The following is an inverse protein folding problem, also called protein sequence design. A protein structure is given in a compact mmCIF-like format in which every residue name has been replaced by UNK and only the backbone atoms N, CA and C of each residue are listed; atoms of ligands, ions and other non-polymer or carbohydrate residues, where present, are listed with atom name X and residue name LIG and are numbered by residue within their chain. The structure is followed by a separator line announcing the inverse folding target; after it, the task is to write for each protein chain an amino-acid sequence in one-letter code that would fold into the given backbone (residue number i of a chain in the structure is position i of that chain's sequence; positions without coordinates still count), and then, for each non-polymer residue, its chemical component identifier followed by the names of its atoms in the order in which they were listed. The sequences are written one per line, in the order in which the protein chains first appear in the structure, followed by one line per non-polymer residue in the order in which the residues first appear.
data_IF_985966884194
#
_entry.id   IF_985966884194
#
_cell.length_a   1.000
_cell.length_b   1.000
_cell.length_c   1.000
_cell.angle_alpha   90.00
_cell.angle_beta   90.00
_cell.angle_gamma   90.00
#
_symmetry.space_group_name_H-M   'P 1'
#
loop_
_entity.id
_entity.type
_entity.pdbx_description
1 polymer ?
#
# COMPACT_ATOMS: atom_id res chain seq x y z
N UNK A 1 16.86 8.75 15.11
CA UNK A 1 17.46 9.26 13.62
C UNK A 1 17.54 8.08 12.82
N UNK A 2 16.07 8.44 11.93
CA UNK A 2 15.82 7.59 11.10
C UNK A 2 16.30 7.79 9.79
N UNK A 3 17.19 6.90 9.07
CA UNK A 3 18.11 7.28 7.59
C UNK A 3 16.85 6.89 6.76
N UNK A 4 16.27 8.34 6.42
CA UNK A 4 15.02 8.17 5.18
C UNK A 4 16.63 8.24 3.94
N UNK A 5 16.98 6.39 3.49
CA UNK A 5 17.71 6.09 2.47
C UNK A 5 16.89 6.79 1.15
N UNK A 6 17.14 8.34 0.51
CA UNK A 6 16.38 8.93 -0.82
C UNK A 6 17.33 7.68 -1.99
N UNK A 7 15.90 7.48 -2.08
CA UNK A 7 15.75 6.83 -3.63
C UNK A 7 16.42 6.92 -4.81
N UNK A 8 16.88 8.54 -4.66
CA UNK A 8 17.57 9.20 -5.76
C UNK A 8 18.98 8.27 -6.48
N UNK A 9 19.10 7.16 -5.73
CA UNK A 9 20.26 6.43 -5.53
C UNK A 9 20.33 5.14 -6.60
N UNK A 10 19.04 5.16 -6.61
CA UNK A 10 19.07 3.23 -7.27
C UNK A 10 18.67 3.73 -8.87
N UNK A 11 17.77 4.92 -9.28
CA UNK A 11 17.34 5.38 -10.55
C UNK A 11 18.81 5.09 -11.68
N UNK A 12 20.03 5.23 -11.12
CA UNK A 12 20.98 5.44 -11.96
C UNK A 12 21.50 3.95 -12.89
N UNK A 13 20.90 3.30 -12.76
CA UNK A 13 21.12 2.45 -13.86
C UNK A 13 20.81 2.35 -15.23
N UNK A 14 21.72 2.72 -16.07
CA UNK A 14 21.30 2.87 -17.35
C UNK A 14 20.40 2.11 -18.18
N UNK A 15 19.35 1.87 -18.22
CA UNK A 15 18.18 1.28 -18.77
C UNK A 15 18.46 0.79 -20.54
N UNK A 16 18.60 -0.15 -20.56
CA UNK A 16 19.32 -0.47 -22.12
C UNK A 16 18.59 0.21 -23.42
N UNK A 17 19.07 1.36 -24.07
CA UNK A 17 18.09 1.97 -25.30
C UNK A 17 17.77 1.20 -25.88
N UNK A 18 17.54 -0.22 -26.17
CA UNK A 18 16.96 -1.23 -27.19
C UNK A 18 15.37 -1.46 -26.88
N UNK A 19 15.08 -1.36 -25.60
CA UNK A 19 13.59 -1.11 -25.43
C UNK A 19 12.43 -0.22 -25.51
N UNK A 20 12.90 0.98 -26.29
CA UNK A 20 12.44 2.01 -26.14
C UNK A 20 11.69 2.39 -27.70
N UNK A 21 10.58 1.91 -27.85
CA UNK A 21 9.75 1.94 -29.17
C UNK A 21 10.33 3.39 -29.95
N UNK A 22 10.58 3.20 -31.23
CA UNK A 22 11.17 4.34 -32.25
C UNK A 22 10.03 4.98 -32.27
N UNK A 23 10.30 6.53 -32.04
CA UNK A 23 8.89 7.43 -31.93
C UNK A 23 8.92 8.74 -31.15
N UNK A 24 9.55 8.87 -30.43
CA UNK A 24 8.97 9.70 -29.45
C UNK A 24 10.53 10.57 -29.23
N UNK A 25 10.42 12.14 -28.70
CA UNK A 25 11.54 13.03 -28.83
C UNK A 25 12.10 13.02 -27.44
N UNK A 26 13.24 13.62 -27.32
CA UNK A 26 14.02 13.10 -25.81
C UNK A 26 13.74 14.17 -24.64
N UNK A 27 12.79 15.19 -25.42
CA UNK A 27 12.24 16.25 -24.13
C UNK A 27 10.67 15.07 -23.86
N UNK A 28 10.56 14.78 -24.62
CA UNK A 28 8.89 14.03 -24.29
C UNK A 28 9.17 12.71 -23.39
N UNK A 29 10.45 11.70 -23.65
CA UNK A 29 10.96 10.77 -22.88
C UNK A 29 11.18 11.54 -21.46
N UNK A 30 12.43 12.59 -21.40
CA UNK A 30 12.47 13.25 -20.12
C UNK A 30 11.50 13.71 -19.33
N UNK A 31 10.08 14.33 -19.90
CA UNK A 31 8.98 14.76 -19.33
C UNK A 31 8.43 13.84 -18.82
N UNK A 32 8.15 12.79 -19.46
CA UNK A 32 7.28 10.79 -18.99
C UNK A 32 8.40 10.61 -17.33
N UNK A 33 9.29 10.78 -17.94
CA UNK A 33 10.37 10.13 -16.59
C UNK A 33 9.89 11.01 -15.55
N UNK A 34 10.03 12.45 -15.43
CA UNK A 34 9.91 12.95 -14.56
C UNK A 34 8.67 12.88 -14.20
N UNK A 35 7.56 12.85 -15.00
CA UNK A 35 5.95 12.80 -14.39
C UNK A 35 5.89 11.25 -13.42
N UNK A 36 6.22 10.70 -14.05
CA UNK A 36 6.30 9.43 -13.46
C UNK A 36 7.32 8.95 -11.90
N UNK A 37 8.14 9.68 -11.51
CA UNK A 37 9.50 10.16 -10.58
C UNK A 37 8.48 10.97 -9.29
N UNK A 38 7.23 12.29 -9.96
CA UNK A 38 6.19 12.46 -9.53
C UNK A 38 5.37 11.69 -8.83
N UNK A 39 4.97 11.12 -9.55
CA UNK A 39 3.48 9.84 -9.55
C UNK A 39 4.49 9.18 -8.33
N UNK A 40 4.87 8.37 -8.39
CA UNK A 40 5.72 7.65 -7.36
C UNK A 40 5.96 8.16 -6.07
N UNK A 41 6.78 9.19 -6.09
CA UNK A 41 7.01 10.28 -4.67
C UNK A 41 5.62 10.60 -4.08
N UNK A 42 4.31 10.87 -4.58
CA UNK A 42 3.32 11.05 -4.31
C UNK A 42 2.66 10.28 -3.49
N UNK A 43 2.36 8.64 -3.99
CA UNK A 43 1.84 7.75 -4.12
C UNK A 43 2.74 6.61 -2.62
N UNK A 44 3.59 6.71 -2.98
CA UNK A 44 5.06 6.05 -1.53
C UNK A 44 4.30 6.01 -0.13
N UNK A 45 3.90 7.04 0.39
CA UNK A 45 3.64 6.96 1.78
C UNK A 45 2.66 6.35 2.40
N UNK A 46 1.41 6.64 1.53
CA UNK A 46 0.41 5.68 1.29
C UNK A 46 0.24 4.40 1.21
N UNK A 47 0.72 4.20 -0.06
CA UNK A 47 1.36 2.98 -0.44
C UNK A 47 2.00 2.19 0.62
N UNK A 48 2.89 2.79 1.12
CA UNK A 48 3.54 1.95 2.54
C UNK A 48 2.49 1.62 4.03
N UNK A 49 1.71 2.54 4.15
CA UNK A 49 0.48 2.24 5.03
C UNK A 49 -0.62 1.46 4.83
N UNK A 50 -0.89 1.50 3.36
CA UNK A 50 -2.01 0.67 3.23
C UNK A 50 -1.10 -1.11 2.94
N UNK A 51 0.94 -1.01 2.70
CA UNK A 51 0.91 -2.59 2.51
C UNK A 51 1.11 -3.01 4.09
N UNK A 52 1.92 -1.82 5.29
CA UNK A 52 1.86 -2.06 6.44
C UNK A 52 0.66 -3.00 6.87
N UNK A 53 -0.53 -1.78 7.08
CA UNK A 53 -1.87 -2.36 7.39
C UNK A 53 -2.47 -4.37 7.11
N UNK A 54 -1.57 -4.26 6.04
CA UNK A 54 -1.96 -5.60 5.26
C UNK A 54 -1.15 -6.74 5.57
N UNK A 55 0.11 -6.32 5.52
CA UNK A 55 0.57 -7.67 5.82
C UNK A 55 0.84 -7.63 7.29
N UNK A 56 1.12 -6.68 8.19
CA UNK A 56 1.52 -6.43 9.68
C UNK A 56 3.11 -6.49 10.06
N UNK A 57 4.24 -6.10 9.30
CA UNK A 57 5.18 -6.42 8.94
C UNK A 57 6.13 -5.41 7.95
N UNK A 58 6.86 -4.40 8.69
CA UNK A 58 7.07 -3.34 8.21
C UNK A 58 8.10 -3.73 6.75
N UNK A 59 9.19 -4.30 7.13
CA UNK A 59 10.29 -5.09 6.05
C UNK A 59 9.62 -5.49 4.61
N UNK A 60 8.21 -6.39 4.96
CA UNK A 60 7.79 -6.68 3.85
C UNK A 60 6.61 -5.93 3.33
N UNK A 61 6.14 -4.71 4.02
CA UNK A 61 5.74 -3.17 3.74
C UNK A 61 6.10 -3.10 2.63
N UNK A 62 7.65 -2.89 2.86
CA UNK A 62 8.08 -1.53 2.41
C UNK A 62 8.85 -2.34 1.19
N UNK A 63 9.34 -4.04 0.86
CA UNK A 63 9.58 -4.75 0.21
C UNK A 63 8.30 -4.63 -1.50
N UNK A 64 7.51 -4.91 -0.40
CA UNK A 64 6.36 -4.62 -1.10
C UNK A 64 6.21 -3.47 -2.22
N UNK A 65 6.01 -2.58 -1.65
CA UNK A 65 5.87 -0.81 -2.10
C UNK A 65 6.96 -0.63 -3.24
N UNK A 66 8.20 -1.15 -2.99
CA UNK A 66 9.29 -1.24 -3.76
C UNK A 66 9.27 -2.16 -5.32
N UNK A 67 8.77 -3.05 -4.95
CA UNK A 67 8.59 -4.25 -5.73
C UNK A 67 7.13 -3.63 -6.71
N UNK A 68 6.51 -3.09 -6.05
CA UNK A 68 4.88 -2.25 -7.12
C UNK A 68 5.92 -1.13 -8.20
N UNK A 69 6.35 -0.43 -7.29
CA UNK A 69 7.20 0.52 -8.04
C UNK A 69 8.02 0.01 -8.96
N UNK A 70 9.23 -0.49 -8.48
CA UNK A 70 9.96 -1.39 -9.96
C UNK A 70 9.05 -1.94 -11.07
N UNK A 71 7.83 -2.44 -10.63
CA UNK A 71 6.90 -3.61 -11.58
C UNK A 71 6.43 -2.57 -12.13
N UNK A 72 6.04 -0.86 -11.89
CA UNK A 72 5.26 0.19 -13.12
C UNK A 72 6.33 0.43 -14.16
N UNK A 73 7.36 0.95 -13.33
CA UNK A 73 8.25 1.44 -14.12
C UNK A 73 8.74 0.22 -15.47
N UNK A 74 9.17 -0.87 -14.87
CA UNK A 74 9.36 -1.78 -16.04
C UNK A 74 8.63 -1.81 -17.17
N UNK A 75 7.41 -1.74 -16.67
CA UNK A 75 6.53 -2.72 -17.48
C UNK A 75 5.59 -1.21 -18.11
N UNK A 76 5.18 -0.36 -17.56
CA UNK A 76 3.64 0.58 -17.75
C UNK A 76 4.40 1.73 -18.03
N UNK A 77 6.05 2.18 -17.56
CA UNK A 77 6.39 3.38 -17.74
C UNK A 77 5.55 4.31 -18.98
N UNK A 78 5.32 3.90 -20.01
CA UNK A 78 5.38 4.17 -21.27
C UNK A 78 3.24 4.53 -21.61
N UNK A 79 2.77 3.91 -20.62
CA UNK A 79 1.03 4.30 -20.45
C UNK A 79 0.96 5.64 -19.57
N UNK A 80 -0.54 5.86 -20.34
CA UNK A 80 -0.60 7.36 -20.04
C UNK A 80 -1.00 7.51 -18.32
N UNK A 81 -0.53 8.60 -17.63
CA UNK A 81 -0.36 9.11 -16.59
C UNK A 81 -1.78 8.83 -16.14
N UNK A 82 -2.45 8.66 -16.32
CA UNK A 82 -4.30 8.93 -15.81
C UNK A 82 -4.17 6.94 -15.28
N UNK A 83 -3.59 6.16 -16.33
CA UNK A 83 -3.57 4.50 -15.57
C UNK A 83 -2.46 4.55 -14.73
N UNK A 84 -1.56 4.86 -14.30
CA UNK A 84 -0.42 4.41 -13.45
C UNK A 84 -0.90 4.43 -12.34
N UNK A 85 -2.15 5.17 -11.47
CA UNK A 85 -2.47 5.08 -10.50
C UNK A 85 -3.56 4.02 -10.00
N UNK A 86 -4.85 3.43 -10.71
CA UNK A 86 -5.20 2.20 -10.61
C UNK A 86 -3.92 1.14 -11.00
N UNK A 87 -3.11 0.97 -11.69
CA UNK A 87 -2.35 -0.28 -12.25
C UNK A 87 -1.15 -0.27 -11.09
N UNK A 88 -0.70 0.95 -10.47
CA UNK A 88 -0.12 0.80 -9.07
C UNK A 88 -0.60 0.15 -8.09
N UNK A 89 -2.02 0.28 -7.67
CA UNK A 89 -2.18 -0.17 -6.64
C UNK A 89 -3.07 -1.32 -7.29
N UNK A 90 -3.21 -1.97 -8.41
CA UNK A 90 -3.15 -3.46 -8.92
C UNK A 90 -2.06 -4.49 -8.82
N UNK A 91 -0.95 -4.10 -8.83
CA UNK A 91 0.46 -4.41 -8.73
C UNK A 91 0.40 -4.36 -7.44
N UNK A 92 0.30 -3.92 -6.46
CA UNK A 92 1.21 -3.73 -5.04
C UNK A 92 -0.04 -4.62 -4.93
N UNK A 93 -1.58 -4.43 -4.77
CA UNK A 93 -2.91 -5.48 -4.20
C UNK A 93 -2.25 -6.88 -4.99
N UNK A 94 -1.48 -7.21 -5.64
CA UNK A 94 -1.38 -8.75 -6.48
C UNK A 94 -0.16 -9.13 -5.37
N UNK A 95 0.99 -8.16 -4.55
CA UNK A 95 2.34 -8.02 -4.44
C UNK A 95 1.91 -8.32 -3.01
N UNK A 96 0.99 -8.21 -2.28
CA UNK A 96 0.72 -8.14 -0.85
C UNK A 96 0.00 -9.74 -0.97
N UNK A 97 -0.94 -10.19 -2.08
CA UNK A 97 -1.45 -11.66 -1.66
C UNK A 97 -0.77 -12.24 -1.97
N UNK A 98 0.33 -12.40 -2.55
CA UNK A 98 1.38 -12.82 -3.12
C UNK A 98 2.13 -13.35 -1.76
N UNK A 99 2.48 -12.37 -1.01
CA UNK A 99 3.63 -12.50 0.39
C UNK A 99 2.38 -12.95 1.51
N UNK A 100 1.39 -12.42 1.77
CA UNK A 100 0.27 -12.96 2.34
C UNK A 100 0.39 -15.23 1.77
N UNK A 101 -0.07 -15.19 1.09
CA UNK A 101 -0.25 -16.64 0.69
C UNK A 101 1.08 -17.53 0.71
N UNK A 102 2.23 -16.88 1.06
CA UNK A 102 3.33 -17.89 1.12
C UNK A 102 3.56 -17.79 2.27
N UNK A 103 3.22 -17.10 3.54
CA UNK A 103 3.46 -16.62 4.51
C UNK A 103 2.29 -18.04 5.35
N UNK A 104 1.16 -18.28 4.67
CA UNK A 104 0.39 -19.30 5.19
C UNK A 104 0.83 -20.48 4.76
N UNK A 105 1.15 -20.80 3.40
CA UNK A 105 2.15 -21.96 3.03
C UNK A 105 2.87 -22.31 3.78
N UNK A 106 4.18 -21.19 4.05
CA UNK A 106 5.00 -21.64 5.35
C UNK A 106 4.64 -22.17 6.41
N UNK A 107 3.93 -21.13 7.20
CA UNK A 107 3.21 -21.29 8.70
C UNK A 107 2.61 -23.30 8.57
N UNK A 108 1.84 -23.65 7.58
CA UNK A 108 1.56 -25.25 7.21
C UNK A 108 2.63 -26.02 7.13
N UNK A 109 3.45 -25.75 6.53
CA UNK A 109 4.87 -26.49 6.39
C UNK A 109 5.89 -26.27 7.75
N UNK A 110 5.65 -25.65 8.09
CA UNK A 110 6.20 -25.39 9.77
C UNK A 110 5.43 -25.74 11.13
N UNK A 111 4.27 -25.82 10.59
CA UNK A 111 3.35 -26.68 11.22
C UNK A 111 3.15 -28.17 11.58
N UNK A 112 3.81 -28.63 10.79
CA UNK A 112 4.36 -29.97 10.73
C UNK A 112 5.95 -30.48 11.01
N UNK A 113 6.45 -29.11 11.57
CA UNK A 113 7.71 -29.30 12.10
C UNK A 113 8.06 -29.09 13.90
N UNK A 114 8.32 -29.86 14.41
CA UNK A 114 8.53 -29.80 15.78
C UNK A 114 8.72 -28.34 16.03
N UNK A 115 8.65 -27.44 17.32
CA UNK A 115 8.66 -26.25 17.50
C UNK A 115 9.62 -25.80 17.66
N UNK A 116 10.76 -24.52 16.89
CA UNK A 116 11.31 -24.06 17.27
C UNK A 116 10.91 -22.28 17.33
N UNK A 117 10.70 -21.90 18.81
CA UNK A 117 10.99 -20.77 19.11
C UNK A 117 11.18 -19.87 18.26
N UNK A 118 9.89 -19.33 17.48
CA UNK A 118 10.47 -17.96 16.59
C UNK A 118 9.33 -17.21 17.63
N UNK A 119 9.94 -16.40 18.02
CA UNK A 119 9.07 -15.23 18.66
C UNK A 119 9.25 -14.19 17.58
N UNK A 120 8.04 -13.75 17.07
CA UNK A 120 7.33 -12.80 16.28
C UNK A 120 6.94 -11.81 16.67
N UNK A 121 7.84 -10.92 17.96
CA UNK A 121 7.09 -9.69 18.66
C UNK A 121 7.71 -8.86 17.38
N UNK A 122 6.57 -8.78 16.43
CA UNK A 122 6.51 -7.40 15.78
C UNK A 122 5.78 -6.31 16.51
N UNK A 123 7.02 -5.68 17.37
CA UNK A 123 6.56 -4.47 18.12
C UNK A 123 6.18 -3.12 17.12
N UNK A 124 4.79 -3.03 17.31
CA UNK A 124 4.46 -1.90 16.42
C UNK A 124 4.77 -0.30 16.69
N UNK A 125 5.60 0.24 16.22
CA UNK A 125 6.18 1.61 16.87
C UNK A 125 5.50 2.41 15.62
N UNK A 126 4.36 3.60 16.52
CA UNK A 126 3.43 4.01 16.28
C UNK A 126 4.69 5.43 15.40
N UNK A 127 4.42 5.57 13.99
CA UNK A 127 5.16 6.39 13.13
C UNK A 127 4.59 7.97 13.99
N UNK A 128 5.91 8.42 14.07
CA UNK A 128 6.09 9.70 15.03
C UNK A 128 5.59 10.94 13.78
N UNK A 129 3.73 11.48 14.18
CA UNK A 129 3.53 12.13 13.15
C UNK A 129 4.02 13.74 13.72
N UNK A 130 4.40 14.71 12.08
CA UNK A 130 5.06 16.07 12.55
C UNK A 130 4.29 16.93 12.85
N UNK A 131 4.47 17.64 13.39
CA UNK A 131 3.93 18.47 14.56
C UNK A 131 3.15 19.74 13.66
N UNK A 132 1.55 20.01 13.82
CA UNK A 132 0.82 20.54 13.45
C UNK A 132 -0.10 21.33 14.31
N UNK A 133 -0.04 22.41 15.11
CA UNK A 133 -0.94 23.21 16.03
C UNK A 133 -1.15 22.81 17.09
N UNK A 134 -1.08 23.08 18.09
CA UNK A 134 -0.85 22.13 19.54
C UNK A 134 -2.17 21.73 19.77
N UNK A 135 -2.99 21.05 19.55
CA UNK A 135 -4.38 20.54 20.58
C UNK A 135 -3.71 19.92 22.25
N UNK A 136 -4.37 20.30 23.16
CA UNK A 136 -4.39 19.93 24.62
C UNK A 136 -3.82 18.24 24.76
N UNK A 137 -2.80 18.08 25.24
CA UNK A 137 -1.94 16.91 25.49
C UNK A 137 -3.20 15.14 25.79
N UNK A 138 -4.61 16.05 26.74
CA UNK A 138 -5.25 14.39 26.70
C UNK A 138 -6.27 14.57 25.25
N UNK A 139 -6.39 15.49 24.85
CA UNK A 139 -7.21 15.35 23.19
C UNK A 139 -6.54 14.78 22.00
N UNK A 140 -5.13 14.95 22.21
CA UNK A 140 -3.78 14.32 21.56
C UNK A 140 -3.70 12.88 21.80
N UNK A 141 -3.86 12.52 23.36
CA UNK A 141 -3.88 11.13 23.70
C UNK A 141 -5.34 10.06 23.01
N UNK A 142 -6.53 10.94 23.28
CA UNK A 142 -7.91 10.21 22.47
C UNK A 142 -7.58 10.12 21.33
N UNK A 143 -7.21 10.86 20.53
CA UNK A 143 -7.06 11.07 18.99
C UNK A 143 -5.65 9.42 18.46
N UNK A 144 -5.04 9.64 19.31
CA UNK A 144 -4.11 8.75 19.20
C UNK A 144 -4.33 7.08 19.76
N UNK A 145 -5.27 7.32 20.55
CA UNK A 145 -6.24 5.63 21.01
C UNK A 145 -7.23 5.34 20.02
N UNK A 146 -7.95 6.84 19.60
CA UNK A 146 -8.99 5.98 18.46
C UNK A 146 -8.00 5.88 17.12
N UNK A 147 -7.07 6.52 16.99
CA UNK A 147 -6.47 6.17 15.54
C UNK A 147 -6.15 4.56 15.69
N UNK A 148 -5.01 4.15 17.04
CA UNK A 148 -4.65 3.03 16.73
C UNK A 148 -6.02 2.00 16.94
N UNK A 149 -7.78 2.33 17.28
CA UNK A 149 -8.07 1.03 17.20
C UNK A 149 -8.53 1.17 15.84
N UNK A 150 -8.80 1.91 15.43
CA UNK A 150 -9.68 2.03 13.74
C UNK A 150 -8.13 1.82 12.62
N UNK A 151 -7.20 1.84 13.37
CA UNK A 151 -5.82 0.73 12.73
C UNK A 151 -6.38 -0.60 12.54
N UNK A 152 -6.24 -1.36 13.93
CA UNK A 152 -6.60 -2.32 14.47
C UNK A 152 -7.66 -2.88 13.30
N UNK A 153 -8.95 -2.53 13.77
CA UNK A 153 -10.29 -2.57 13.34
C UNK A 153 -9.97 -3.30 11.81
N UNK A 154 -9.05 -1.93 11.03
CA UNK A 154 -9.00 -1.97 9.77
C UNK A 154 -7.90 -3.13 9.66
N UNK A 155 -6.81 -3.34 9.94
CA UNK A 155 -6.04 -4.77 9.71
C UNK A 155 -6.53 -6.19 10.18
N UNK A 156 -7.52 -6.29 10.83
CA UNK A 156 -8.26 -7.35 11.16
C UNK A 156 -9.91 -7.60 10.23
N UNK A 157 -9.86 -6.80 8.96
CA UNK A 157 -11.25 -7.15 7.95
C UNK A 157 -10.45 -8.02 7.00
N UNK A 158 -11.30 -9.15 6.60
CA UNK A 158 -10.90 -9.82 5.55
C UNK A 158 -10.44 -9.43 4.70
N UNK A 159 -9.42 -9.46 3.78
CA UNK A 159 -8.37 -9.16 2.95
C UNK A 159 -9.26 -8.32 1.75
N UNK A 160 -10.50 -8.60 0.71
CA UNK A 160 -10.77 -7.88 0.55
C UNK A 160 -11.46 -6.83 0.48
N UNK A 161 -12.58 -7.13 2.15
CA UNK A 161 -13.15 -6.12 2.80
C UNK A 161 -12.25 -4.79 3.00
N UNK A 162 -10.89 -5.37 3.49
CA UNK A 162 -10.14 -4.06 3.70
C UNK A 162 -9.29 -3.49 2.53
N UNK A 163 -8.69 -4.47 1.71
CA UNK A 163 -8.48 -3.57 0.31
C UNK A 163 -9.27 -2.38 -0.47
N UNK A 164 -10.63 -3.28 -0.17
CA UNK A 164 -11.72 -2.30 -0.68
C UNK A 164 -11.85 -0.78 0.37
N UNK A 165 -11.98 -0.78 1.46
CA UNK A 165 -11.83 0.13 2.16
C UNK A 165 -10.49 1.19 2.02
N UNK A 166 -9.66 0.99 2.18
CA UNK A 166 -7.94 0.99 1.83
C UNK A 166 -8.14 1.87 0.84
N UNK A 167 -8.35 1.44 -0.57
CA UNK A 167 -8.30 2.08 -1.76
C UNK A 167 -9.64 3.05 -2.01
N UNK A 168 -10.69 2.95 -1.66
CA UNK A 168 -11.52 3.91 -1.09
C UNK A 168 -11.63 5.28 0.12
N UNK A 169 -11.17 4.89 0.89
CA UNK A 169 -10.86 5.94 2.09
C UNK A 169 -9.79 6.63 2.00
N UNK A 170 -8.55 5.98 2.10
CA UNK A 170 -7.35 5.98 2.43
C UNK A 170 -6.77 6.82 0.79
N UNK A 171 -7.00 6.65 0.01
CA UNK A 171 -6.61 6.32 -1.33
C UNK A 171 -7.68 7.47 -2.55
N UNK A 172 -8.33 6.98 -1.97
CA UNK A 172 -9.44 8.17 -2.78
C UNK A 172 -10.30 7.61 -4.03
N UNK A 173 -9.70 6.28 -3.64
CA UNK A 173 -10.24 6.13 -5.58
C UNK A 173 -11.23 5.87 -5.75
N UNK A 174 -12.20 6.25 -7.31
CA UNK A 174 -13.39 6.08 -7.27
C UNK A 174 -13.68 4.62 -7.85
N UNK A 175 -14.92 4.38 -7.63
CA UNK A 175 -15.46 2.50 -7.77
C UNK A 175 -15.36 2.24 -8.76
N UNK A 176 -14.54 2.73 -10.27
CA UNK A 176 -14.58 1.98 -11.41
C UNK A 176 -12.71 1.84 -10.92
N UNK A 177 -11.92 2.71 -10.49
CA UNK A 177 -10.20 2.61 -10.28
C UNK A 177 -10.54 1.51 -9.24
N UNK A 178 -11.11 0.98 -8.30
CA UNK A 178 -11.03 0.54 -7.31
C UNK A 178 -11.32 -0.76 -7.92
N UNK A 179 -12.47 -1.11 -8.74
CA UNK A 179 -12.66 -2.29 -9.64
C UNK A 179 -11.38 -2.66 -10.54
N UNK A 180 -10.69 -1.79 -11.22
CA UNK A 180 -9.48 -2.09 -11.96
C UNK A 180 -8.42 -2.49 -10.90
N UNK A 181 -8.38 -1.91 -9.84
CA UNK A 181 -7.15 -1.96 -9.23
C UNK A 181 -7.24 -3.46 -8.23
N UNK A 182 -8.61 -4.46 -7.57
CA UNK A 182 -9.06 -5.16 -7.26
C UNK A 182 -9.23 -6.17 -7.99
N UNK A 183 -9.01 -5.83 -9.50
CA UNK A 183 -9.37 -6.90 -10.84
C UNK A 183 -10.64 -7.65 -10.41
N UNK A 184 -12.02 -6.86 -10.20
CA UNK A 184 -13.03 -7.20 -9.45
C UNK A 184 -14.27 -6.62 -10.31
N UNK A 185 -15.59 -6.85 -10.33
CA UNK A 185 -16.51 -6.03 -10.95
C UNK A 185 -16.91 -4.65 -10.49
N UNK A 186 -17.31 -3.49 -9.95
CA UNK A 186 -17.93 -2.22 -9.61
C UNK A 186 -19.07 -2.73 -8.65
N UNK A 187 -19.70 -3.67 -8.56
CA UNK A 187 -20.70 -4.76 -7.52
C UNK A 187 -20.20 -4.84 -6.81
N UNK A 188 -19.02 -5.84 -7.12
CA UNK A 188 -18.16 -6.69 -6.14
C UNK A 188 -17.21 -5.61 -4.94
N UNK A 189 -16.93 -4.66 -5.96
CA UNK A 189 -16.36 -3.24 -5.16
C UNK A 189 -17.36 -3.08 -3.88
N UNK A 190 -18.76 -2.75 -4.74
CA UNK A 190 -19.56 -1.56 -3.62
C UNK A 190 -20.03 -2.61 -2.80
N UNK A 191 -20.12 -3.82 -3.08
CA UNK A 191 -20.11 -5.35 -1.54
C UNK A 191 -19.19 -5.33 -0.79
N UNK A 192 -17.82 -5.16 -1.03
CA UNK A 192 -16.63 -5.44 -0.19
C UNK A 192 -16.38 -4.36 0.96
N UNK A 193 -17.12 -3.05 0.29
CA UNK A 193 -17.03 -1.95 0.76
C UNK A 193 -17.90 -1.81 1.96
N UNK A 194 -19.62 -2.02 1.91
CA UNK A 194 -20.06 -1.84 2.28
C UNK A 194 -20.18 -2.89 3.58
N UNK A 195 -19.54 -3.87 3.45
CA UNK A 195 -19.56 -5.22 4.74
C UNK A 195 -17.92 -4.68 5.23
N UNK A 196 -17.13 -3.92 4.59
CA UNK A 196 -15.95 -3.16 5.32
C UNK A 196 -16.50 -2.29 6.52
N UNK A 197 -17.38 -1.18 6.04
CA UNK A 197 -18.27 -0.27 6.96
C UNK A 197 -19.14 -0.53 7.73
N UNK A 198 -19.61 -1.69 7.82
CA UNK A 198 -20.68 -2.89 8.92
C UNK A 198 -19.69 -3.32 9.78
N UNK A 199 -18.92 -3.66 9.11
CA UNK A 199 -17.95 -4.68 10.11
C UNK A 199 -17.14 -3.39 11.23
N UNK A 200 -16.33 -2.40 10.24
CA UNK A 200 -16.11 -1.38 11.18
C UNK A 200 -16.69 -0.60 12.08
N UNK A 201 -17.97 -0.26 12.01
CA UNK A 201 -19.46 0.34 12.72
C UNK A 201 -19.34 -0.77 14.08
N UNK A 202 -19.47 -2.01 13.54
CA UNK A 202 -19.77 -2.71 14.97
C UNK A 202 -18.45 -2.77 15.83
N UNK A 203 -17.55 -2.82 15.09
CA UNK A 203 -16.26 -3.11 16.15
C UNK A 203 -15.83 -1.44 16.96
N UNK A 204 -15.98 -0.23 16.47
CA UNK A 204 -15.85 0.87 16.75
C UNK A 204 -16.77 1.63 17.34
N UNK A 205 -17.98 1.54 17.96
CA UNK A 205 -18.92 1.60 17.95
C UNK A 205 -19.55 3.34 17.94
N UNK A 206 -19.29 3.99 19.22
CA UNK A 206 -19.95 5.39 18.80
C UNK A 206 -18.51 6.32 18.44
N UNK A 207 -17.37 5.12 17.88
CA UNK A 207 -15.99 6.60 18.66
C UNK A 207 -16.03 7.10 17.12
N UNK A 208 -17.21 6.61 15.88
CA UNK A 208 -17.07 7.34 14.49
C UNK A 208 -18.21 8.04 14.48
#
# INVERSE_FOLDING_TARGET
MTAFVTLAGVYNTPVRRSDFEAGRSPDQEWMSSRALEQFLSSVEKRAFKIAQLSLRNDDDALDAVQDAMMKLVQSYASRNSEEWRPLFYRILANRIRDMQRRRTVRGRIMAWLPARDAEDDAEFDPIAQAPSHEPNPARRLEIDEAIGALETAVAELPARQKQAFLLRNFEGLDTSETASAMGCSEGSVKTHYFRALETLRARLGDVI
#
